data_IF_528314326097
#
_entry.id   IF_528314326097
#
_cell.length_a   1.000
_cell.length_b   1.000
_cell.length_c   1.000
_cell.angle_alpha   90.00
_cell.angle_beta   90.00
_cell.angle_gamma   90.00
#
_symmetry.space_group_name_H-M   'P 1'
#
loop_
_entity.id
_entity.type
_entity.pdbx_description
1 polymer ?
#
# COMPACT_ATOMS: atom_id res chain seq x y z
N UNK A 1 -11.95 -29.70 2.46
CA UNK A 1 -12.40 -28.17 2.70
C UNK A 1 -10.86 -27.70 2.71
N UNK A 2 -10.72 -26.59 1.57
CA UNK A 2 -9.95 -25.95 1.23
C UNK A 2 -9.74 -25.12 2.23
N UNK A 3 -8.51 -24.64 3.01
CA UNK A 3 -7.58 -23.84 3.98
C UNK A 3 -8.32 -22.35 3.58
N UNK A 4 -8.26 -21.50 4.42
CA UNK A 4 -8.53 -20.18 4.00
C UNK A 4 -7.33 -19.23 2.77
N UNK A 5 -5.92 -19.49 3.55
CA UNK A 5 -4.98 -19.51 2.95
C UNK A 5 -4.53 -20.29 1.82
N UNK A 6 -5.07 -20.98 1.53
CA UNK A 6 -5.13 -21.52 -0.26
C UNK A 6 -5.33 -21.31 -1.05
N UNK A 7 -7.19 -20.67 -0.43
CA UNK A 7 -7.73 -19.61 -1.68
C UNK A 7 -7.14 -18.33 -1.85
N UNK A 8 -6.60 -17.53 -0.43
CA UNK A 8 -5.89 -15.99 -0.67
C UNK A 8 -4.95 -16.37 -1.90
N UNK A 9 -4.08 -17.65 -1.35
CA UNK A 9 -3.03 -17.61 -2.40
C UNK A 9 -3.22 -18.27 -4.24
N UNK A 10 -4.36 -18.50 -4.47
CA UNK A 10 -4.77 -18.91 -4.96
C UNK A 10 -5.21 -17.37 -6.23
N UNK A 11 -6.08 -16.87 -5.51
CA UNK A 11 -6.45 -15.36 -5.65
C UNK A 11 -5.12 -14.54 -6.04
N UNK A 12 -4.17 -15.03 -5.25
CA UNK A 12 -2.78 -13.56 -5.30
C UNK A 12 -2.24 -14.14 -6.43
N UNK A 13 -2.11 -15.37 -7.03
CA UNK A 13 -1.25 -15.87 -7.98
C UNK A 13 -2.06 -15.66 -9.12
N UNK A 14 -3.37 -15.38 -9.38
CA UNK A 14 -4.58 -14.85 -10.27
C UNK A 14 -4.29 -13.70 -10.62
N UNK A 15 -3.97 -12.47 -9.31
CA UNK A 15 -3.91 -11.17 -9.74
C UNK A 15 -2.01 -11.12 -10.06
N UNK A 16 -1.42 -11.03 -9.85
CA UNK A 16 0.50 -10.80 -9.84
C UNK A 16 0.89 -11.70 -11.20
N UNK A 17 0.29 -13.17 -11.44
CA UNK A 17 0.79 -13.81 -12.10
C UNK A 17 1.34 -15.01 -12.07
N UNK A 18 1.93 -15.84 -12.59
CA UNK A 18 2.13 -17.42 -12.08
C UNK A 18 3.87 -17.24 -12.21
N UNK A 19 4.02 -16.04 -12.94
CA UNK A 19 5.64 -16.20 -13.00
C UNK A 19 5.97 -15.30 -11.68
N UNK A 20 5.50 -14.40 -12.11
CA UNK A 20 5.37 -13.39 -10.53
C UNK A 20 5.27 -14.14 -9.20
N UNK A 21 4.24 -15.06 -8.75
CA UNK A 21 4.12 -15.95 -8.15
C UNK A 21 5.44 -16.93 -7.65
N UNK A 22 5.43 -17.36 -8.57
CA UNK A 22 6.96 -18.61 -8.42
C UNK A 22 8.36 -17.59 -7.85
N UNK A 23 8.58 -16.44 -8.16
CA UNK A 23 9.29 -16.08 -7.76
C UNK A 23 8.89 -15.22 -5.93
N UNK A 24 7.86 -14.58 -5.59
CA UNK A 24 7.64 -14.80 -4.14
C UNK A 24 7.48 -15.74 -3.41
N UNK A 25 7.17 -16.48 -4.26
CA UNK A 25 7.41 -17.90 -3.33
C UNK A 25 8.38 -18.75 -3.05
N UNK A 26 9.44 -18.49 -3.74
CA UNK A 26 10.89 -18.83 -3.67
C UNK A 26 11.70 -18.29 -3.53
N UNK A 27 11.51 -16.80 -2.85
CA UNK A 27 12.16 -15.53 -2.00
C UNK A 27 11.80 -15.72 -0.59
N UNK A 28 10.41 -16.16 -0.23
CA UNK A 28 9.55 -16.24 1.26
C UNK A 28 9.26 -17.29 1.57
N UNK A 29 9.78 -18.10 1.61
CA UNK A 29 8.75 -19.25 1.76
C UNK A 29 8.73 -19.25 3.31
N UNK A 30 8.01 -19.99 4.16
CA UNK A 30 7.64 -19.63 5.48
C UNK A 30 6.89 -18.80 6.12
N UNK A 31 7.38 -16.91 5.45
CA UNK A 31 7.33 -15.67 5.68
C UNK A 31 5.78 -15.62 5.89
N UNK A 32 5.32 -15.07 6.86
CA UNK A 32 3.22 -14.93 7.69
C UNK A 32 3.84 -12.84 6.53
N UNK A 33 2.99 -12.79 5.87
CA UNK A 33 2.64 -11.88 5.50
C UNK A 33 1.34 -10.97 5.33
N UNK A 34 0.82 -10.00 6.55
CA UNK A 34 0.22 -9.38 6.54
C UNK A 34 -0.20 -8.12 5.31
N UNK A 35 -1.40 -8.19 4.33
CA UNK A 35 -1.21 -7.20 3.20
C UNK A 35 -2.80 -5.87 4.16
N UNK A 36 -1.80 -4.71 4.19
CA UNK A 36 -2.71 -3.79 4.57
C UNK A 36 -3.29 -2.77 3.37
N UNK A 37 -4.33 -2.49 3.50
CA UNK A 37 -4.82 -1.35 2.48
C UNK A 37 -4.58 -0.19 2.70
N UNK A 38 -2.95 -0.09 2.45
CA UNK A 38 -2.36 1.54 2.07
C UNK A 38 -2.81 2.35 1.00
N UNK A 39 -3.34 1.89 -0.20
CA UNK A 39 -3.09 2.57 -1.21
C UNK A 39 -1.60 1.51 -2.12
N UNK A 40 -1.29 1.01 -1.54
CA UNK A 40 0.02 0.04 -2.32
C UNK A 40 1.45 0.13 -1.60
N UNK A 41 1.34 1.18 -0.75
CA UNK A 41 2.31 1.23 0.43
C UNK A 41 2.34 -0.11 1.23
N UNK A 42 3.66 -0.18 2.23
CA UNK A 42 3.72 -1.16 3.19
C UNK A 42 3.37 -0.41 4.64
N UNK A 43 3.28 0.59 4.91
CA UNK A 43 2.60 0.93 6.26
C UNK A 43 1.96 2.03 5.98
N UNK A 44 1.38 2.78 6.67
CA UNK A 44 0.87 4.18 7.03
C UNK A 44 1.70 5.60 7.32
N UNK A 45 2.64 5.01 7.71
CA UNK A 45 4.38 6.13 7.92
C UNK A 45 5.01 5.95 6.57
N UNK A 46 4.99 5.58 5.76
CA UNK A 46 5.14 5.23 4.22
C UNK A 46 4.47 5.77 3.40
N UNK A 47 3.31 5.92 3.67
CA UNK A 47 2.43 6.29 2.81
C UNK A 47 2.47 8.16 2.89
N UNK A 48 2.04 8.82 4.96
CA UNK A 48 1.80 9.83 5.25
C UNK A 48 3.64 10.47 5.35
N UNK A 49 4.44 9.63 4.79
CA UNK A 49 5.93 9.90 4.65
C UNK A 49 6.07 11.05 2.82
N UNK A 50 5.19 10.01 2.02
CA UNK A 50 5.15 9.82 0.62
C UNK A 50 4.34 11.26 0.48
N UNK A 51 3.22 11.45 0.65
CA UNK A 51 2.04 12.40 1.09
C UNK A 51 2.68 13.97 1.65
N UNK A 52 3.86 13.98 2.61
CA UNK A 52 4.80 15.03 3.45
C UNK A 52 5.52 15.29 2.08
N UNK A 53 6.30 14.09 1.27
CA UNK A 53 7.21 14.44 0.39
C UNK A 53 6.72 15.41 -1.26
N UNK A 54 5.37 15.25 -1.45
CA UNK A 54 4.99 15.79 -2.50
C UNK A 54 4.80 17.17 -1.78
N UNK A 55 3.67 17.37 -0.77
CA UNK A 55 3.72 18.48 -0.53
C UNK A 55 5.03 19.29 -0.69
N UNK A 56 5.85 19.02 0.25
CA UNK A 56 7.53 19.68 0.35
C UNK A 56 7.97 20.02 -1.56
N UNK A 57 7.06 19.19 -2.60
CA UNK A 57 7.53 19.78 -4.05
C UNK A 57 7.16 20.28 -4.91
N UNK A 58 6.04 21.22 -4.09
CA UNK A 58 4.85 21.98 -4.09
C UNK A 58 3.58 21.51 -5.00
N UNK A 59 3.39 20.38 -4.83
CA UNK A 59 2.18 20.00 -5.18
C UNK A 59 0.95 20.03 -4.35
N UNK A 60 -0.43 20.74 -4.74
CA UNK A 60 -1.44 21.20 -4.05
C UNK A 60 -2.37 19.98 -3.45
N UNK A 61 -2.53 20.55 -2.44
CA UNK A 61 -3.40 19.73 -1.03
C UNK A 61 -4.46 19.16 -2.14
N UNK A 62 -5.55 19.65 -3.11
CA UNK A 62 -6.48 18.70 -4.25
C UNK A 62 -5.72 17.90 -5.21
N UNK A 63 -4.86 18.08 -5.27
CA UNK A 63 -4.01 17.14 -6.06
C UNK A 63 -3.23 15.85 -5.08
N UNK A 64 -2.48 16.28 -4.32
CA UNK A 64 -2.34 15.23 -3.20
C UNK A 64 -3.62 14.48 -3.14
N UNK A 65 -4.74 14.89 -2.53
CA UNK A 65 -5.84 14.68 -2.34
C UNK A 65 -6.37 13.14 -3.17
N UNK A 66 -6.22 13.85 -4.92
CA UNK A 66 -6.23 13.46 -5.78
C UNK A 66 -5.83 12.04 -5.96
N UNK A 67 -3.88 12.24 -5.95
CA UNK A 67 -3.28 11.34 -6.38
C UNK A 67 -3.13 10.08 -5.41
N UNK A 68 -3.56 10.30 -4.05
CA UNK A 68 -3.79 9.71 -3.08
C UNK A 68 -4.96 8.51 -2.67
N UNK A 69 -5.79 9.15 -3.16
CA UNK A 69 -7.46 8.82 -2.87
C UNK A 69 -7.75 8.76 -1.64
N UNK A 70 -7.02 10.12 -1.13
CA UNK A 70 -7.77 10.09 0.38
C UNK A 70 -8.28 11.70 0.50
N UNK A 71 -9.37 11.86 1.09
CA UNK A 71 -9.90 13.50 1.56
C UNK A 71 -9.30 13.94 2.15
N UNK A 72 -9.54 15.68 1.30
CA UNK A 72 -8.66 16.89 1.34
C UNK A 72 -8.46 16.54 3.15
N UNK A 73 -9.67 16.73 4.04
CA UNK A 73 -9.11 16.61 5.52
C UNK A 73 -8.34 15.69 5.81
N UNK A 74 -8.10 14.28 5.66
CA UNK A 74 -7.13 13.81 6.20
C UNK A 74 -5.66 14.05 5.36
N UNK A 75 -5.25 14.83 4.32
CA UNK A 75 -4.01 15.25 3.75
C UNK A 75 -3.67 16.04 4.88
N UNK A 76 -4.66 17.40 5.07
CA UNK A 76 -4.63 18.28 6.37
C UNK A 76 -4.10 17.60 7.18
N UNK A 77 -4.51 16.65 7.94
CA UNK A 77 -4.27 16.22 8.62
C UNK A 77 -2.77 15.66 9.14
N UNK A 78 -2.59 14.48 7.92
CA UNK A 78 -1.38 13.80 7.85
C UNK A 78 0.17 15.31 7.90
N UNK A 79 -0.08 16.55 7.10
CA UNK A 79 0.86 17.42 6.84
C UNK A 79 0.52 18.18 7.97
N UNK A 80 -0.21 18.57 8.82
CA UNK A 80 -0.07 19.06 10.31
C UNK A 80 0.42 18.77 11.67
N UNK A 81 0.27 17.71 11.33
CA UNK A 81 1.36 16.59 12.37
C UNK A 81 2.82 16.78 12.23
N UNK A 82 3.91 17.75 11.88
CA UNK A 82 4.96 17.66 11.85
C UNK A 82 5.85 19.01 11.76
N UNK A 83 4.67 20.26 12.60
CA UNK A 83 5.25 21.28 13.75
C UNK A 83 5.95 21.00 14.87
#
# INVERSE_FOLDING_TARGET
>A
MVNKNTENLKELRDIIGFEQFKVVTKLMPGKLLHISDWGGFISKEERDAAIRKDLYHNMGIPEIANKYGLGIHAIYKITEHKK
#
